data_IF_183009033309
#
_entry.id   IF_183009033309
#
_cell.length_a   1.000
_cell.length_b   1.000
_cell.length_c   1.000
_cell.angle_alpha   90.00
_cell.angle_beta   90.00
_cell.angle_gamma   90.00
#
_symmetry.space_group_name_H-M   'P 1'
#
loop_
_entity.id
_entity.type
_entity.pdbx_description
1 polymer ?
#
# COMPACT_ATOMS: atom_id res chain seq x y z
N UNK A 1 -24.41 6.94 53.47
CA UNK A 1 -24.31 6.80 51.65
C UNK A 1 -24.50 5.80 51.48
N UNK A 2 -25.50 4.84 50.56
CA UNK A 2 -25.23 3.76 49.99
C UNK A 2 -24.55 3.66 48.75
N UNK A 3 -23.61 2.79 48.42
CA UNK A 3 -23.42 2.56 46.93
C UNK A 3 -23.84 1.61 46.50
N UNK A 4 -25.00 1.32 45.42
CA UNK A 4 -25.47 0.16 45.23
C UNK A 4 -24.29 -0.30 44.08
N UNK A 5 -24.03 -1.60 44.38
CA UNK A 5 -23.17 -2.63 43.53
C UNK A 5 -24.56 -3.56 42.64
N UNK A 6 -24.29 -3.28 41.30
CA UNK A 6 -25.23 -3.54 40.34
C UNK A 6 -24.19 -5.14 39.80
N UNK A 7 -24.52 -5.85 40.54
CA UNK A 7 -24.68 -7.76 40.78
C UNK A 7 -24.91 -7.85 39.28
N UNK A 8 -24.67 -8.44 37.99
CA UNK A 8 -25.60 -8.95 36.97
C UNK A 8 -25.30 -10.73 37.52
N UNK A 9 -26.40 -11.37 37.81
CA UNK A 9 -26.33 -12.81 38.17
C UNK A 9 -26.05 -13.53 37.15
N UNK A 10 -25.66 -13.39 35.61
CA UNK A 10 -25.54 -14.07 34.60
C UNK A 10 -24.51 -14.29 34.49
N UNK A 11 -23.32 -13.67 34.91
CA UNK A 11 -21.83 -14.05 35.00
C UNK A 11 -20.98 -13.56 35.93
N UNK A 12 -20.34 -14.26 36.85
CA UNK A 12 -19.22 -13.97 37.61
C UNK A 12 -18.34 -12.58 37.54
N UNK A 13 -18.07 -11.95 38.43
CA UNK A 13 -17.43 -11.00 38.82
C UNK A 13 -16.32 -11.11 38.04
N UNK A 14 -16.03 -10.21 37.07
CA UNK A 14 -14.74 -9.81 36.44
C UNK A 14 -13.92 -9.58 37.79
N UNK A 15 -12.42 -10.17 37.99
CA UNK A 15 -11.86 -9.85 38.40
C UNK A 15 -10.50 -8.97 37.73
N UNK A 16 -9.68 -7.87 38.54
CA UNK A 16 -9.01 -7.16 37.78
C UNK A 16 -8.02 -7.37 36.81
N UNK A 17 -7.30 -9.10 37.11
CA UNK A 17 -6.66 -9.90 36.21
C UNK A 17 -7.63 -10.37 34.90
N UNK A 18 -8.27 -10.47 34.53
CA UNK A 18 -9.08 -11.20 33.31
C UNK A 18 -8.76 -9.95 32.42
N UNK A 19 -8.42 -10.39 31.24
CA UNK A 19 -7.76 -9.45 30.12
C UNK A 19 -8.19 -10.91 29.22
N UNK A 20 -8.98 -10.06 28.07
CA UNK A 20 -9.66 -10.62 26.91
C UNK A 20 -8.94 -11.23 26.19
N UNK A 21 -8.46 -12.58 26.13
CA UNK A 21 -7.85 -13.13 25.28
C UNK A 21 -8.26 -13.08 23.18
N UNK A 22 -9.72 -12.15 23.43
CA UNK A 22 -10.11 -12.09 22.04
C UNK A 22 -9.24 -10.44 21.65
N UNK A 23 -8.66 -10.71 20.95
CA UNK A 23 -8.07 -9.34 19.94
C UNK A 23 -9.17 -9.31 18.83
N UNK A 24 -10.02 -8.62 18.65
CA UNK A 24 -10.94 -8.09 17.38
C UNK A 24 -9.58 -8.07 16.02
N UNK A 25 -8.77 -7.68 16.43
CA UNK A 25 -8.10 -6.74 15.09
C UNK A 25 -6.84 -7.50 14.92
N UNK A 26 -6.78 -8.97 15.51
CA UNK A 26 -5.53 -10.23 14.98
C UNK A 26 -5.97 -10.48 13.50
N UNK A 27 -7.25 -10.67 12.78
CA UNK A 27 -7.84 -11.17 11.97
C UNK A 27 -8.07 -10.36 10.38
N UNK A 28 -7.68 -8.99 10.90
CA UNK A 28 -8.14 -7.71 9.98
C UNK A 28 -6.37 -7.60 8.93
N UNK A 29 -5.25 -8.40 9.01
CA UNK A 29 -4.29 -8.14 8.58
C UNK A 29 -3.41 -8.96 7.91
N UNK A 30 -4.58 -10.10 7.53
CA UNK A 30 -4.75 -11.46 6.56
C UNK A 30 -4.03 -11.56 4.76
N UNK A 31 -3.41 -10.28 4.87
CA UNK A 31 -2.56 -9.69 3.38
C UNK A 31 -1.35 -8.94 3.75
N UNK A 32 0.18 -9.82 4.23
CA UNK A 32 0.99 -9.17 3.88
C UNK A 32 1.34 -7.92 4.44
N UNK A 33 0.95 -7.69 5.87
CA UNK A 33 1.42 -6.70 6.75
C UNK A 33 2.45 -7.25 7.43
N UNK A 34 3.12 -8.43 7.25
CA UNK A 34 4.28 -8.96 8.30
C UNK A 34 5.50 -9.60 7.23
N UNK A 35 5.89 -9.07 5.92
CA UNK A 35 6.79 -9.18 5.22
C UNK A 35 7.99 -8.37 5.71
N UNK A 36 8.57 -8.84 6.46
CA UNK A 36 9.84 -8.00 7.39
C UNK A 36 10.47 -7.47 6.12
N UNK A 37 10.28 -5.96 5.98
CA UNK A 37 10.84 -5.20 5.22
C UNK A 37 12.58 -5.40 5.26
N UNK A 38 13.48 -5.13 5.04
CA UNK A 38 14.65 -5.25 5.29
C UNK A 38 15.07 -3.78 6.39
N UNK A 39 15.78 -4.04 7.40
CA UNK A 39 15.79 -3.47 8.21
C UNK A 39 16.58 -1.97 8.04
N UNK A 40 16.74 -1.73 6.79
CA UNK A 40 17.48 -0.34 6.25
C UNK A 40 16.02 0.10 5.76
N UNK A 41 14.81 -0.63 5.87
CA UNK A 41 13.81 0.16 4.52
C UNK A 41 12.68 0.68 5.99
N UNK A 42 11.97 1.49 5.63
CA UNK A 42 11.17 2.31 6.24
C UNK A 42 9.57 2.62 5.55
N UNK A 43 8.69 1.45 5.77
CA UNK A 43 7.01 1.75 5.08
C UNK A 43 6.55 2.68 4.91
N UNK A 44 6.05 3.51 3.95
CA UNK A 44 4.84 4.66 3.92
C UNK A 44 3.92 4.36 4.69
N UNK A 45 3.68 5.08 5.88
CA UNK A 45 2.47 4.95 6.31
C UNK A 45 0.66 5.24 5.42
N UNK A 46 0.19 4.10 5.49
CA UNK A 46 -0.90 4.25 4.83
C UNK A 46 -2.15 4.41 6.23
N UNK A 47 -3.03 5.43 5.58
CA UNK A 47 -4.13 6.19 7.01
C UNK A 47 -4.99 4.55 7.06
N UNK A 48 -4.80 3.77 8.22
CA UNK A 48 -6.35 2.91 8.03
C UNK A 48 -7.66 3.13 7.88
N UNK A 49 -7.87 4.72 8.09
CA UNK A 49 -9.62 4.98 7.98
C UNK A 49 -10.23 4.66 6.61
N UNK A 50 -9.47 4.43 5.64
CA UNK A 50 -9.71 4.24 4.77
C UNK A 50 -9.74 2.89 3.70
N UNK A 51 -9.03 2.08 4.92
CA UNK A 51 -9.54 0.45 4.46
C UNK A 51 -11.26 -0.46 4.81
N UNK A 52 -11.69 0.38 3.83
CA UNK A 52 -13.08 -0.47 3.58
C UNK A 52 -12.84 -1.74 2.80
N UNK A 53 -12.64 -2.78 3.81
CA UNK A 53 -12.24 -4.32 3.23
C UNK A 53 -13.63 -4.97 2.81
N UNK A 54 -14.29 -4.37 1.39
CA UNK A 54 -15.48 -4.27 0.86
C UNK A 54 -15.47 -6.48 0.93
N UNK A 55 -16.31 -6.76 0.77
CA UNK A 55 -16.53 -8.55 0.58
C UNK A 55 -16.19 -8.70 -0.44
N UNK A 56 -15.86 -8.57 -1.32
CA UNK A 56 -15.03 -8.43 -2.30
C UNK A 56 -13.75 -7.77 -2.82
N UNK A 57 -12.91 -7.74 -1.52
CA UNK A 57 -11.33 -7.42 -1.77
C UNK A 57 -10.76 -7.95 -2.62
N UNK A 58 -10.31 -8.18 -3.63
CA UNK A 58 -9.29 -8.93 -4.53
C UNK A 58 -7.69 -8.64 -3.59
N UNK A 59 -7.11 -10.14 -4.06
CA UNK A 59 -6.22 -10.46 -3.52
C UNK A 59 -4.89 -9.25 -3.72
N UNK A 60 -3.93 -8.56 -3.37
CA UNK A 60 -2.95 -7.57 -2.96
C UNK A 60 -1.86 -8.04 -4.45
N UNK A 61 -2.06 -6.97 -5.70
CA UNK A 61 -0.67 -7.23 -6.61
C UNK A 61 0.70 -6.76 -6.07
N UNK A 62 1.29 -7.48 -5.88
CA UNK A 62 2.73 -7.69 -5.47
C UNK A 62 3.88 -7.31 -6.41
N UNK A 63 4.67 -6.68 -6.12
CA UNK A 63 6.01 -6.32 -6.74
C UNK A 63 7.37 -7.00 -6.33
N UNK A 64 7.82 -7.77 -6.90
CA UNK A 64 9.04 -8.74 -6.08
C UNK A 64 10.18 -8.66 -7.66
N UNK A 65 11.26 -8.06 -7.45
CA UNK A 65 12.27 -8.48 -8.39
C UNK A 65 12.97 -10.09 -8.09
N UNK A 66 13.11 -10.25 -9.59
CA UNK A 66 13.36 -11.69 -9.63
C UNK A 66 14.86 -12.03 -9.11
N UNK A 67 15.38 -13.19 -8.65
CA UNK A 67 16.40 -13.66 -7.69
C UNK A 67 17.05 -12.43 -7.00
N UNK A 68 15.71 -11.60 -6.35
CA UNK A 68 15.82 -11.05 -4.81
C UNK A 68 14.77 -11.36 -4.12
N UNK A 69 15.27 -11.89 -2.90
CA UNK A 69 14.44 -12.29 -1.25
C UNK A 69 13.57 -11.23 -0.61
N UNK A 70 13.36 -9.95 -1.39
CA UNK A 70 12.92 -9.01 -0.90
C UNK A 70 11.46 -8.14 -1.77
N UNK A 71 10.67 -7.93 -0.93
CA UNK A 71 9.37 -7.64 -1.85
C UNK A 71 9.62 -6.33 -2.01
N UNK A 72 8.88 -5.58 -3.19
CA UNK A 72 9.64 -4.44 -3.30
C UNK A 72 10.30 -4.09 -5.02
N UNK A 73 9.88 -3.50 -5.76
CA UNK A 73 10.91 -2.70 -6.57
C UNK A 73 10.59 -1.21 -6.59
N UNK A 74 11.98 -0.80 -6.93
CA UNK A 74 12.46 0.62 -6.99
C UNK A 74 11.63 1.35 -8.10
N UNK A 75 10.85 2.34 -7.71
CA UNK A 75 10.06 2.81 -8.79
C UNK A 75 11.18 3.52 -9.90
N UNK A 76 12.55 3.74 -9.41
CA UNK A 76 13.22 4.32 -10.90
C UNK A 76 13.23 2.90 -12.13
N UNK A 77 13.54 1.61 -11.65
CA UNK A 77 13.48 0.43 -12.05
C UNK A 77 12.19 0.25 -13.17
N UNK A 78 11.17 0.50 -12.11
CA UNK A 78 10.06 0.07 -13.43
C UNK A 78 10.07 1.32 -14.48
N UNK A 79 10.45 2.29 -14.02
CA UNK A 79 10.40 3.37 -15.14
C UNK A 79 11.48 3.87 -16.06
N UNK A 80 12.74 3.16 -15.82
CA UNK A 80 14.13 3.45 -16.32
C UNK A 80 14.31 2.27 -17.66
N UNK A 81 13.71 0.96 -17.17
CA UNK A 81 14.29 -0.24 -17.81
C UNK A 81 13.16 -0.60 -19.25
N UNK A 82 12.34 -0.09 -19.17
CA UNK A 82 11.10 -0.27 -20.54
C UNK A 82 10.49 -1.56 -20.42
N UNK A 83 9.30 -1.61 -21.75
CA UNK A 83 8.50 -2.80 -21.61
C UNK A 83 8.71 -4.24 -22.21
N UNK A 84 10.12 -3.83 -22.78
CA UNK A 84 10.92 -5.32 -23.00
C UNK A 84 11.14 -5.92 -21.73
N UNK A 85 11.81 -4.96 -20.55
CA UNK A 85 12.95 -5.61 -19.80
C UNK A 85 12.42 -6.03 -18.53
N UNK A 86 11.11 -5.58 -17.99
CA UNK A 86 10.38 -4.94 -17.03
C UNK A 86 9.80 -6.33 -16.74
N UNK A 87 8.98 -7.06 -17.74
CA UNK A 87 8.52 -8.52 -17.47
C UNK A 87 9.67 -9.52 -16.95
N UNK A 88 10.74 -9.35 -17.44
CA UNK A 88 11.94 -10.49 -17.19
C UNK A 88 12.57 -10.05 -15.76
N UNK A 89 12.34 -9.31 -15.03
CA UNK A 89 12.82 -8.41 -13.91
C UNK A 89 12.30 -8.76 -12.73
N UNK A 90 10.68 -8.91 -12.88
CA UNK A 90 9.66 -9.63 -12.25
C UNK A 90 9.45 -10.67 -11.74
N UNK A 91 9.28 -10.79 -10.74
CA UNK A 91 8.32 -12.67 -10.68
C UNK A 91 6.76 -12.40 -10.81
N UNK A 92 6.96 -13.45 -11.57
CA UNK A 92 5.21 -13.36 -12.69
C UNK A 92 5.30 -11.84 -13.24
N UNK A 93 6.16 -11.38 -13.60
CA UNK A 93 5.74 -10.32 -14.77
C UNK A 93 5.12 -10.44 -15.84
N UNK A 94 4.83 -11.41 -16.25
CA UNK A 94 3.30 -11.89 -16.94
C UNK A 94 2.82 -12.08 -16.94
N UNK A 95 2.14 -12.52 -15.56
CA UNK A 95 1.12 -12.45 -14.52
C UNK A 95 -0.31 -11.71 -15.30
N UNK A 96 -1.43 -12.03 -15.56
CA UNK A 96 -2.41 -10.92 -16.05
C UNK A 96 -3.44 -10.57 -15.05
N UNK A 97 -3.14 -9.60 -14.72
CA UNK A 97 -3.98 -8.74 -13.71
C UNK A 97 -5.32 -7.96 -14.35
N UNK A 98 -6.40 -7.31 -13.34
CA UNK A 98 -7.61 -6.70 -14.14
C UNK A 98 -8.28 -6.94 -15.10
N UNK A 99 -8.52 -8.26 -15.30
CA UNK A 99 -9.39 -8.63 -16.80
C UNK A 99 -10.65 -8.41 -16.68
N UNK A 100 -11.27 -8.08 -17.77
CA UNK A 100 -12.56 -7.42 -17.72
C UNK A 100 -13.24 -6.24 -16.50
N UNK A 101 -11.96 -5.41 -16.19
CA UNK A 101 -11.82 -4.23 -15.92
C UNK A 101 -11.64 -2.81 -16.94
N UNK A 102 -12.59 -1.98 -17.41
CA UNK A 102 -12.20 -0.95 -18.11
C UNK A 102 -11.43 0.68 -17.59
N UNK A 103 -10.88 0.23 -16.10
CA UNK A 103 -10.23 0.95 -15.35
C UNK A 103 -10.09 0.80 -14.10
N UNK A 104 -9.13 1.51 -13.49
CA UNK A 104 -8.77 1.61 -12.13
C UNK A 104 -8.47 2.93 -11.97
N UNK A 105 -9.28 3.40 -10.44
CA UNK A 105 -8.67 4.59 -9.56
C UNK A 105 -7.90 4.37 -8.60
N UNK A 106 -5.99 4.78 -9.06
CA UNK A 106 -5.13 4.38 -8.59
C UNK A 106 -5.21 5.67 -7.06
N UNK A 107 -4.83 4.95 -5.60
CA UNK A 107 -4.67 6.13 -4.75
C UNK A 107 -3.45 6.45 -4.36
N UNK A 108 -2.46 7.17 -4.58
CA UNK A 108 -1.31 7.49 -3.87
C UNK A 108 -1.19 8.72 -2.61
N UNK A 109 -1.05 7.94 -1.67
CA UNK A 109 -0.93 7.81 -0.32
C UNK A 109 -0.02 8.75 0.47
N UNK A 110 0.95 9.71 1.05
CA UNK A 110 1.92 10.07 1.32
C UNK A 110 1.64 11.01 2.41
N UNK A 111 2.56 11.03 3.74
CA UNK A 111 2.09 11.88 5.03
C UNK A 111 2.87 13.06 4.34
N UNK A 112 2.33 14.21 5.03
CA UNK A 112 2.50 15.52 5.29
C UNK A 112 2.23 16.30 3.24
N UNK A 113 1.60 15.47 2.54
CA UNK A 113 0.85 15.79 1.63
C UNK A 113 -0.69 15.90 1.33
N UNK A 114 -1.19 15.73 2.04
CA UNK A 114 -2.92 15.74 2.51
C UNK A 114 -3.78 16.37 1.78
N UNK A 115 -3.51 18.17 1.53
CA UNK A 115 -3.89 18.56 0.57
C UNK A 115 -4.24 18.78 -0.89
N UNK A 116 -3.59 16.98 -1.70
CA UNK A 116 -4.19 16.47 -2.69
C UNK A 116 -3.89 15.27 -2.50
N UNK A 117 -4.95 14.52 -2.82
CA UNK A 117 -5.35 12.94 -2.86
C UNK A 117 -5.33 12.92 -3.86
N UNK A 118 -4.07 12.46 -3.98
CA UNK A 118 -3.61 11.90 -5.34
C UNK A 118 -4.25 10.43 -6.27
N UNK A 119 -5.40 10.75 -6.95
CA UNK A 119 -6.09 9.65 -7.19
C UNK A 119 -5.73 10.04 -9.01
N UNK A 120 -5.57 8.80 -9.37
CA UNK A 120 -5.18 8.47 -11.08
C UNK A 120 -6.31 7.58 -11.65
N UNK A 121 -7.00 7.82 -12.72
CA UNK A 121 -7.44 7.05 -13.58
C UNK A 121 -6.45 6.46 -14.48
N UNK A 122 -6.78 5.20 -14.64
CA UNK A 122 -5.81 4.26 -15.24
C UNK A 122 -7.14 3.53 -16.07
N UNK A 123 -7.35 3.93 -17.34
CA UNK A 123 -7.54 3.27 -18.14
C UNK A 123 -7.12 1.69 -18.76
N UNK A 124 -8.20 0.83 -18.79
CA UNK A 124 -7.85 -0.53 -19.68
C UNK A 124 -8.82 -0.57 -20.26
N UNK A 125 -8.45 -1.96 -21.02
CA UNK A 125 -8.75 -2.76 -22.67
C UNK A 125 -9.59 -3.60 -22.31
N UNK A 126 -10.31 -4.18 -21.26
CA UNK A 126 -10.95 -5.28 -20.45
C UNK A 126 -10.20 -6.98 -20.88
N UNK A 127 -8.68 -6.61 -21.60
CA UNK A 127 -8.26 -7.88 -21.76
C UNK A 127 -7.34 -7.92 -20.68
N UNK A 128 -7.03 -7.11 -19.51
CA UNK A 128 -6.47 -7.25 -18.50
C UNK A 128 -5.06 -6.94 -18.70
N UNK A 129 -3.98 -6.32 -18.05
CA UNK A 129 -2.84 -5.94 -17.86
C UNK A 129 -1.47 -6.48 -17.54
N UNK A 130 -0.63 -6.86 -17.94
CA UNK A 130 0.06 -7.66 -17.23
C UNK A 130 1.01 -6.75 -16.14
N UNK A 131 1.41 -8.10 -15.01
CA UNK A 131 1.95 -7.15 -13.52
C UNK A 131 2.77 -6.65 -14.19
N UNK A 132 3.95 -6.66 -14.92
CA UNK A 132 5.03 -5.98 -15.25
C UNK A 132 4.31 -4.52 -15.91
N UNK A 133 3.41 -4.65 -16.76
CA UNK A 133 3.06 -3.16 -17.59
C UNK A 133 2.32 -2.36 -16.19
N UNK A 134 1.57 -3.13 -15.62
CA UNK A 134 0.73 -2.50 -14.68
C UNK A 134 1.72 -1.56 -12.99
N UNK A 135 2.87 -2.44 -13.03
CA UNK A 135 3.81 -1.94 -12.43
C UNK A 135 4.69 -0.34 -12.95
N UNK A 136 5.01 -0.89 -14.62
CA UNK A 136 5.27 0.77 -14.89
C UNK A 136 4.55 1.55 -15.12
N UNK A 137 3.13 1.63 -15.44
CA UNK A 137 2.12 2.60 -15.32
C UNK A 137 1.77 3.29 -13.83
N UNK A 138 2.00 2.28 -12.92
CA UNK A 138 2.20 2.75 -11.11
C UNK A 138 3.39 3.82 -11.10
N UNK A 139 4.06 3.03 -11.57
CA UNK A 139 5.49 3.91 -11.53
C UNK A 139 5.95 5.14 -11.88
N UNK A 140 5.03 5.19 -12.94
CA UNK A 140 4.50 6.54 -14.15
C UNK A 140 4.01 7.60 -12.95
N UNK A 141 2.91 6.96 -12.44
CA UNK A 141 2.20 7.77 -11.67
C UNK A 141 2.76 7.98 -10.29
N UNK A 142 3.30 7.54 -9.61
CA UNK A 142 4.39 7.60 -8.39
C UNK A 142 5.27 8.45 -9.33
N UNK A 143 5.99 9.08 -10.43
CA UNK A 143 7.09 9.80 -10.64
C UNK A 143 6.23 11.07 -10.75
N UNK A 144 5.37 10.92 -11.11
CA UNK A 144 3.78 12.33 -11.60
C UNK A 144 3.97 13.06 -9.73
N UNK A 145 3.67 12.06 -8.88
CA UNK A 145 3.21 12.60 -8.05
C UNK A 145 4.23 13.45 -7.20
N UNK A 146 5.86 12.43 -6.99
CA UNK A 146 7.00 12.97 -6.78
C UNK A 146 7.39 14.83 -7.32
N UNK A 147 7.25 14.82 -8.82
CA UNK A 147 7.14 15.70 -9.49
C UNK A 147 6.58 17.38 -9.09
N UNK A 148 5.24 16.70 -8.16
CA UNK A 148 4.02 17.66 -7.72
C UNK A 148 4.76 17.90 -6.80
N UNK A 149 4.85 17.41 -6.05
CA UNK A 149 4.88 16.98 -4.05
C UNK A 149 6.90 17.42 -3.83
N UNK A 150 7.27 17.56 -4.83
CA UNK A 150 8.68 17.92 -4.43
C UNK A 150 9.04 19.33 -4.09
N UNK A 151 8.13 20.46 -4.95
CA UNK A 151 8.28 22.05 -4.71
C UNK A 151 7.06 21.99 -3.80
N UNK A 152 6.11 21.56 -2.83
CA UNK A 152 5.20 21.18 -2.14
C UNK A 152 5.71 21.59 -0.32
N UNK A 153 5.00 22.40 -0.04
CA UNK A 153 5.23 22.12 1.59
C UNK A 153 4.49 21.15 2.13
N UNK A 154 5.88 20.11 2.71
CA UNK A 154 4.99 19.31 3.90
C UNK A 154 4.67 19.36 4.80
N UNK A 155 3.61 19.04 5.60
CA UNK A 155 3.27 18.97 7.06
C UNK A 155 4.00 17.96 7.74
N UNK A 156 5.14 17.13 7.23
CA UNK A 156 6.00 16.46 7.58
C UNK A 156 7.17 16.53 7.66
N UNK A 157 8.19 16.54 8.12
CA UNK A 157 9.39 16.67 7.69
C UNK A 157 9.98 15.18 7.25
N UNK A 158 9.66 14.07 8.26
CA UNK A 158 10.08 12.79 8.14
C UNK A 158 9.87 11.42 7.27
N UNK A 159 8.94 12.49 6.08
CA UNK A 159 8.21 12.31 4.60
C UNK A 159 8.47 13.26 3.74
N UNK A 160 9.29 13.31 3.84
CA UNK A 160 9.23 15.07 2.94
C UNK A 160 10.14 14.67 1.80
N UNK A 161 9.63 14.52 0.42
CA UNK A 161 10.07 14.22 -0.76
C UNK A 161 10.92 15.26 -0.94
N UNK A 162 11.96 15.19 -2.29
CA UNK A 162 12.46 16.19 -2.78
C UNK A 162 14.17 16.03 -2.82
N UNK A 163 14.90 16.32 -3.58
CA UNK A 163 16.44 16.39 -3.92
C UNK A 163 16.94 16.30 -2.86
N UNK A 164 16.98 17.24 -1.65
CA UNK A 164 17.44 16.89 -0.52
C UNK A 164 16.92 15.86 0.55
N UNK A 165 15.73 15.49 0.34
CA UNK A 165 15.12 14.26 1.05
C UNK A 165 14.77 13.30 0.58
N UNK A 166 13.39 12.69 0.42
CA UNK A 166 13.48 11.37 0.13
C UNK A 166 13.66 11.52 -1.63
N UNK A 167 14.53 10.93 -2.10
CA UNK A 167 14.46 11.17 -3.88
C UNK A 167 13.28 9.85 -4.52
N UNK A 168 13.44 10.20 -5.53
CA UNK A 168 12.63 9.03 -6.43
C UNK A 168 13.34 7.99 -6.36
N UNK A 169 14.43 7.82 -6.69
CA UNK A 169 15.12 6.51 -6.65
C UNK A 169 15.17 5.82 -5.44
N UNK A 170 14.68 6.21 -3.89
CA UNK A 170 14.72 5.70 -2.60
C UNK A 170 13.04 4.84 -2.56
N UNK A 171 12.43 5.37 -3.42
CA UNK A 171 11.15 5.03 -3.34
C UNK A 171 10.78 3.66 -3.88
N UNK A 172 10.17 2.92 -3.23
CA UNK A 172 9.97 1.20 -3.47
C UNK A 172 8.48 1.29 -3.69
N UNK A 173 7.85 0.72 -4.83
CA UNK A 173 6.81 -0.32 -4.99
C UNK A 173 6.36 -1.57 -4.12
N UNK A 174 5.58 -1.67 -3.52
CA UNK A 174 5.34 -3.11 -2.48
C UNK A 174 4.24 -4.17 -3.67
N UNK A 175 3.33 -3.23 -3.20
CA UNK A 175 1.83 -4.04 -3.79
C UNK A 175 0.97 -3.23 -4.05
N UNK A 176 -0.34 -3.51 -4.96
CA UNK A 176 -1.53 -2.57 -4.48
C UNK A 176 -2.12 -3.14 -4.50
N UNK A 177 -3.03 -2.38 -3.24
CA UNK A 177 -4.45 -3.05 -2.51
C UNK A 177 -5.55 -2.67 -3.29
N UNK A 178 -6.30 -3.51 -3.51
CA UNK A 178 -8.02 -3.55 -3.88
C UNK A 178 -8.66 -2.89 -2.81
N UNK A 179 -8.91 -2.02 -2.33
CA UNK A 179 -9.61 -0.91 -1.04
C UNK A 179 -11.01 -1.14 -1.37
N UNK A 180 -12.02 -0.78 -2.52
CA UNK A 180 -13.15 -0.77 -2.76
C UNK A 180 -13.08 -1.11 -4.21
N UNK A 181 -14.37 -1.63 -4.83
CA UNK A 181 -14.60 -1.80 -6.84
C UNK A 181 -13.34 -1.65 -7.53
N UNK A 182 -12.99 -0.72 -7.89
CA UNK A 182 -12.21 -0.13 -8.84
C UNK A 182 -11.02 0.47 -8.55
N UNK A 183 -10.89 0.73 -6.88
CA UNK A 183 -9.70 1.41 -6.46
C UNK A 183 -9.12 0.84 -5.69
N UNK A 184 -7.63 1.13 -6.10
CA UNK A 184 -6.32 0.54 -5.88
C UNK A 184 -5.63 1.42 -5.00
N UNK A 185 -4.89 1.00 -3.90
CA UNK A 185 -4.03 2.27 -3.38
C UNK A 185 -2.78 1.46 -3.81
N UNK A 186 -1.64 2.23 -3.95
CA UNK A 186 -0.12 2.13 -3.49
C UNK A 186 0.34 1.31 -2.19
N UNK A 187 0.58 0.87 -2.24
CA UNK A 187 1.63 0.68 -0.81
C UNK A 187 2.93 0.61 -1.19
N UNK A 188 3.82 1.37 -0.29
CA UNK A 188 5.36 1.88 -0.91
C UNK A 188 5.79 1.81 0.49
N UNK A 189 7.35 1.69 0.17
CA UNK A 189 8.55 2.04 1.44
C UNK A 189 9.22 2.69 0.76
N UNK A 190 10.26 3.26 1.70
CA UNK A 190 11.60 3.75 1.40
C UNK A 190 12.60 3.40 1.85
N UNK A 191 14.09 3.12 1.06
CA UNK A 191 15.05 2.37 1.51
C UNK A 191 15.78 3.37 1.39
N UNK A 192 16.55 3.43 2.76
CA UNK A 192 17.77 4.32 2.99
C UNK A 192 18.87 4.37 2.06
#
# INVERSE_FOLDING_TARGET
MNTYTHVNPLHPPITNSHQSGFSALGCALTGISDASLPSNWRRVPQDPTGRNVGRHSQSPITFQMRGINVMGIAVSDLIGRGPAETPRMLVGGHDMYLQEQDGIFLCIRWPGYRHSEYSYKIALNGRGVSRAVLGEIVGEKIKIFYQAAKYSASSNPRWNVGVQNIRLEQIVLLSLWNTHENYWQAEMAIHA
#
